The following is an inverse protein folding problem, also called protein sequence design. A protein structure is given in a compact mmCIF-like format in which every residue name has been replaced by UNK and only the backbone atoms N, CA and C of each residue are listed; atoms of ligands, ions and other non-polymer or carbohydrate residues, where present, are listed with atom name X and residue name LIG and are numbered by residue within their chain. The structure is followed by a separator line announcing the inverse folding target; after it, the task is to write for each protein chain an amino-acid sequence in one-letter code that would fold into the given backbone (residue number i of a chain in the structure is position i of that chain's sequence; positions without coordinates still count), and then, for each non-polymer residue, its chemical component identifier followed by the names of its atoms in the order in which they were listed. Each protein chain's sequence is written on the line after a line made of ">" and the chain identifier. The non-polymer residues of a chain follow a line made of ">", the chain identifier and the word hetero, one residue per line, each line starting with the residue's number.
data_IF_882293437310
#
_entry.id   IF_882293437310
#
_cell.length_a   1.000
_cell.length_b   1.000
_cell.length_c   1.000
_cell.angle_alpha   90.00
_cell.angle_beta   90.00
_cell.angle_gamma   90.00
#
_symmetry.space_group_name_H-M   'P 1'
#
loop_
_entity.id
_entity.type
_entity.pdbx_description
1 polymer ?
#
# COMPACT_ATOMS: atom_id res chain seq x y z
N UNK A 1 3.00 -30.12 -25.06
CA UNK A 1 2.38 -28.72 -25.87
C UNK A 1 4.04 -28.24 -26.09
N UNK A 2 4.11 -27.93 -27.25
CA UNK A 2 5.35 -27.69 -27.98
C UNK A 2 5.58 -25.92 -26.89
N UNK A 3 6.74 -25.82 -26.77
CA UNK A 3 7.52 -24.57 -26.17
C UNK A 3 7.12 -22.94 -26.92
N UNK A 4 6.92 -23.29 -27.69
CA UNK A 4 6.97 -22.17 -28.96
C UNK A 4 5.52 -21.75 -28.89
N UNK A 5 4.52 -22.33 -28.04
CA UNK A 5 2.75 -22.08 -27.88
C UNK A 5 2.60 -21.12 -26.42
N UNK A 6 3.55 -21.43 -26.12
CA UNK A 6 3.92 -20.75 -24.21
C UNK A 6 4.57 -19.11 -24.43
N UNK A 7 5.52 -19.18 -25.60
CA UNK A 7 6.61 -18.23 -25.78
C UNK A 7 5.47 -16.87 -26.33
N UNK A 8 4.65 -17.37 -27.64
CA UNK A 8 3.83 -16.93 -27.95
C UNK A 8 2.56 -15.90 -27.26
N UNK A 9 2.03 -17.14 -26.01
CA UNK A 9 0.78 -16.45 -25.33
C UNK A 9 1.59 -15.21 -24.38
N UNK A 10 2.97 -15.95 -23.88
CA UNK A 10 3.31 -14.70 -23.10
C UNK A 10 3.57 -13.40 -23.48
N UNK A 11 3.90 -13.56 -24.72
CA UNK A 11 4.47 -12.08 -25.95
C UNK A 11 2.90 -11.44 -25.89
N UNK A 12 1.89 -12.43 -26.43
CA UNK A 12 0.24 -11.62 -26.51
C UNK A 12 -0.26 -11.05 -25.26
N UNK A 13 -0.07 -11.25 -24.04
CA UNK A 13 -0.25 -11.20 -22.59
C UNK A 13 0.26 -9.81 -22.54
N UNK A 14 1.88 -9.58 -22.69
CA UNK A 14 2.93 -8.58 -22.53
C UNK A 14 1.73 -7.26 -23.68
N UNK A 15 1.43 -7.98 -24.49
CA UNK A 15 1.11 -6.89 -25.34
C UNK A 15 0.30 -5.90 -24.61
N UNK A 16 -0.92 -6.98 -24.60
CA UNK A 16 -2.47 -6.63 -23.49
C UNK A 16 -2.45 -5.43 -22.41
N UNK A 17 -1.46 -5.87 -21.86
CA UNK A 17 -0.88 -5.03 -20.38
C UNK A 17 -0.35 -3.80 -20.73
N UNK A 18 0.36 -3.70 -22.09
CA UNK A 18 1.29 -2.30 -22.40
C UNK A 18 -0.07 -1.77 -22.65
N UNK A 19 -1.06 -2.28 -23.60
CA UNK A 19 -2.17 -1.75 -24.12
C UNK A 19 -3.02 -0.87 -23.16
N UNK A 20 -3.20 -1.98 -22.09
CA UNK A 20 -4.00 -1.64 -21.07
C UNK A 20 -3.13 -0.40 -20.03
N UNK A 21 -1.92 -0.47 -20.04
CA UNK A 21 -1.29 0.69 -19.24
C UNK A 21 -1.18 2.26 -20.04
N UNK A 22 -1.21 1.90 -21.47
CA UNK A 22 -1.44 3.54 -22.31
C UNK A 22 -3.35 4.02 -22.73
N UNK A 23 -3.81 2.92 -22.39
CA UNK A 23 -5.35 3.67 -22.30
C UNK A 23 -5.68 4.46 -21.51
N UNK A 24 -4.72 3.82 -20.16
CA UNK A 24 -5.11 4.57 -18.57
C UNK A 24 -3.77 5.96 -18.48
N UNK A 25 -3.32 5.82 -19.80
CA UNK A 25 -2.39 7.33 -19.86
C UNK A 25 -2.59 8.31 -20.33
N UNK A 26 -3.86 8.15 -21.08
CA UNK A 26 -4.63 9.05 -22.28
C UNK A 26 -5.62 9.77 -21.26
N UNK A 27 -6.58 9.06 -20.39
CA UNK A 27 -7.68 9.48 -19.08
C UNK A 27 -7.26 10.35 -18.45
N UNK A 28 -5.48 10.82 -18.27
CA UNK A 28 -5.09 11.79 -16.95
C UNK A 28 -4.77 13.56 -17.53
N UNK A 29 -4.58 13.70 -18.73
CA UNK A 29 -4.80 14.54 -19.48
C UNK A 29 -5.47 16.01 -19.82
N UNK A 30 -6.79 15.98 -18.47
CA UNK A 30 -7.18 16.99 -19.28
C UNK A 30 -7.88 18.24 -17.85
N UNK A 31 -6.59 18.58 -17.00
CA UNK A 31 -6.38 19.40 -16.06
C UNK A 31 -5.71 20.48 -16.18
N UNK A 32 -6.32 21.62 -16.79
CA UNK A 32 -5.72 23.01 -17.15
C UNK A 32 -5.17 23.95 -15.51
N UNK A 33 -4.26 23.97 -15.04
CA UNK A 33 -4.43 24.92 -13.68
C UNK A 33 -4.53 26.09 -14.02
N UNK A 34 -5.49 26.54 -13.96
CA UNK A 34 -6.36 27.75 -13.91
C UNK A 34 -5.24 28.46 -12.63
N UNK A 35 -5.12 29.50 -12.37
CA UNK A 35 -4.67 30.24 -11.19
C UNK A 35 -5.91 31.04 -10.06
N UNK A 36 -5.54 30.76 -8.94
CA UNK A 36 -6.28 31.58 -8.14
C UNK A 36 -5.79 31.33 -6.31
N UNK A 37 -4.80 32.25 -6.31
CA UNK A 37 -4.32 32.44 -4.62
C UNK A 37 -5.48 32.57 -4.02
N UNK A 38 -5.83 31.29 -3.35
CA UNK A 38 -6.24 31.46 -1.72
C UNK A 38 -5.64 30.66 -0.65
N UNK A 39 -4.78 31.29 0.35
CA UNK A 39 -4.41 31.00 1.27
C UNK A 39 -5.47 30.50 2.09
N UNK A 40 -5.67 29.24 2.38
CA UNK A 40 -6.31 28.63 3.50
C UNK A 40 -5.40 28.16 4.06
N UNK A 41 -5.20 28.78 5.13
CA UNK A 41 -4.45 28.37 6.73
C UNK A 41 -5.37 27.60 7.09
N UNK A 42 -4.98 26.40 6.67
CA UNK A 42 -5.57 24.69 7.21
C UNK A 42 -4.86 24.52 8.99
N UNK A 43 -5.68 24.92 9.69
CA UNK A 43 -4.92 25.01 11.33
C UNK A 43 -4.65 23.65 11.43
N UNK A 44 -3.31 23.52 11.48
CA UNK A 44 -2.84 21.86 12.43
C UNK A 44 -3.09 21.63 13.36
N UNK A 45 -4.39 20.56 13.07
CA UNK A 45 -4.79 19.46 13.80
C UNK A 45 -3.47 18.59 14.31
N UNK A 46 -2.77 18.52 15.41
CA UNK A 46 -1.75 18.30 15.79
C UNK A 46 -2.55 17.02 16.16
N UNK A 47 -2.71 15.75 15.77
CA UNK A 47 -3.10 14.62 15.65
C UNK A 47 -2.04 13.71 16.20
N UNK A 48 -1.55 14.50 17.33
CA UNK A 48 -0.48 13.75 18.36
C UNK A 48 -1.10 12.33 18.66
N UNK A 49 0.04 11.72 18.13
CA UNK A 49 0.26 9.49 18.09
C UNK A 49 0.00 9.91 19.52
N UNK A 50 -0.63 9.48 20.65
CA UNK A 50 -0.54 8.87 21.64
C UNK A 50 -0.53 7.65 21.61
N UNK A 51 0.48 6.74 20.88
CA UNK A 51 0.42 5.57 20.93
C UNK A 51 2.01 4.92 21.35
N UNK A 52 2.33 5.07 22.51
CA UNK A 52 2.88 5.04 23.48
C UNK A 52 2.51 4.51 24.41
N UNK A 53 3.08 2.77 24.69
CA UNK A 53 2.75 1.44 25.67
C UNK A 53 1.72 1.05 25.41
N UNK A 54 1.28 0.05 24.36
CA UNK A 54 0.85 -1.24 25.01
C UNK A 54 1.31 -1.92 25.83
N UNK A 55 1.00 -1.88 27.10
CA UNK A 55 1.21 -2.27 28.27
C UNK A 55 0.68 -4.29 27.94
N UNK A 56 1.97 -4.74 28.05
CA UNK A 56 1.53 -5.90 28.31
C UNK A 56 1.10 -6.39 29.10
N UNK A 57 -0.58 -6.88 29.54
CA UNK A 57 -1.14 -7.03 30.48
C UNK A 57 -0.67 -8.23 30.92
N UNK A 58 -0.17 -9.00 31.54
CA UNK A 58 0.13 -9.99 32.04
C UNK A 58 -0.74 -11.01 32.69
N UNK A 59 -1.16 -11.69 32.07
CA UNK A 59 -2.58 -12.76 33.01
C UNK A 59 -1.97 -13.57 33.99
N UNK A 60 -2.04 -13.29 34.89
CA UNK A 60 -1.99 -13.69 36.34
C UNK A 60 -2.97 -14.83 36.59
N UNK A 61 -2.02 -16.17 36.08
CA UNK A 61 -2.90 -17.87 36.82
C UNK A 61 -2.93 -17.90 38.36
N UNK A 62 -4.37 -18.32 38.86
CA UNK A 62 -4.78 -18.42 40.07
C UNK A 62 -4.02 -19.66 40.49
N UNK A 63 -2.94 -18.99 42.19
CA UNK A 63 -2.77 -20.02 42.75
C UNK A 63 -3.29 -20.91 43.78
N UNK A 64 -3.29 -22.21 43.71
CA UNK A 64 -3.70 -23.15 44.45
C UNK A 64 -2.72 -23.97 45.04
N UNK A 65 -2.73 -24.50 46.33
CA UNK A 65 -1.42 -24.81 47.27
C UNK A 65 -0.65 -25.89 46.69
N UNK A 66 0.96 -25.63 47.61
CA UNK A 66 1.70 -26.23 47.46
C UNK A 66 1.72 -27.84 47.96
N UNK A 67 1.92 -28.81 47.24
CA UNK A 67 2.43 -30.13 48.07
C UNK A 67 3.47 -31.00 47.63
N UNK A 68 4.35 -30.81 48.27
CA UNK A 68 5.92 -31.63 48.54
C UNK A 68 6.37 -32.42 47.42
N UNK A 69 7.93 -31.62 47.16
CA UNK A 69 9.12 -32.16 46.87
C UNK A 69 9.01 -33.93 47.36
N UNK A 70 8.87 -34.67 46.25
CA UNK A 70 10.32 -36.21 46.57
C UNK A 70 10.73 -36.59 45.18
N UNK A 71 11.76 -36.45 45.37
CA UNK A 71 12.22 -36.72 43.90
C UNK A 71 11.91 -38.67 44.34
N UNK A 72 12.17 -38.86 42.56
CA UNK A 72 12.25 -40.47 42.30
C UNK A 72 12.86 -40.66 41.13
N UNK A 73 14.14 -41.24 41.45
CA UNK A 73 15.12 -42.07 40.81
C UNK A 73 14.38 -42.19 39.45
N UNK A 74 15.77 -42.30 38.46
CA UNK A 74 15.91 -43.36 37.02
C UNK A 74 14.96 -45.02 37.18
N UNK A 75 14.06 -44.77 36.38
CA UNK A 75 13.29 -45.77 36.49
C UNK A 75 13.58 -45.72 34.75
N UNK A 76 14.49 -46.61 34.34
CA UNK A 76 15.10 -47.26 32.84
C UNK A 76 13.66 -47.37 32.54
N UNK A 77 13.03 -47.21 31.18
CA UNK A 77 11.51 -47.68 30.97
C UNK A 77 12.12 -49.29 30.46
N UNK A 78 11.18 -49.99 30.92
CA UNK A 78 11.40 -51.52 30.50
C UNK A 78 10.33 -51.25 28.92
N UNK A 79 11.12 -52.10 28.10
CA UNK A 79 9.76 -51.65 26.84
C UNK A 79 8.95 -52.59 26.92
N UNK A 80 8.79 -53.58 27.75
CA UNK A 80 7.92 -54.58 27.84
C UNK A 80 6.34 -54.08 28.33
N UNK A 81 6.65 -53.13 29.43
CA UNK A 81 5.39 -52.76 29.98
C UNK A 81 4.13 -51.91 28.84
N UNK A 82 4.41 -51.35 27.71
CA UNK A 82 3.77 -50.94 26.99
C UNK A 82 3.36 -51.84 26.03
N UNK A 83 4.06 -52.71 25.51
CA UNK A 83 3.44 -53.97 24.81
C UNK A 83 1.88 -54.67 25.37
N UNK A 84 1.84 -55.26 26.65
CA UNK A 84 0.85 -55.66 27.35
C UNK A 84 -0.19 -55.03 27.80
N UNK A 85 -0.43 -53.77 27.28
CA UNK A 85 -2.04 -52.73 27.47
C UNK A 85 -2.56 -52.62 26.01
N UNK A 86 -1.89 -52.85 24.90
CA UNK A 86 -2.38 -52.50 23.59
C UNK A 86 -3.34 -54.07 23.16
N UNK A 87 -4.49 -54.07 23.27
CA UNK A 87 -5.50 -55.29 22.07
C UNK A 87 -5.00 -54.41 21.16
N UNK A 88 -4.04 -54.89 20.01
CA UNK A 88 -3.53 -54.57 18.91
C UNK A 88 -4.77 -54.91 17.48
N UNK A 89 -5.27 -54.46 17.43
CA UNK A 89 -6.51 -54.72 16.82
C UNK A 89 -6.21 -54.24 15.19
N UNK A 90 -5.53 -55.43 14.84
CA UNK A 90 -4.61 -55.38 13.17
C UNK A 90 -5.86 -55.45 12.35
N UNK A 91 -5.64 -54.67 11.70
CA UNK A 91 -7.10 -54.70 10.43
C UNK A 91 -5.94 -55.54 9.27
N UNK A 92 -6.73 -56.68 8.92
CA UNK A 92 -6.07 -57.58 7.89
C UNK A 92 -6.02 -56.87 6.51
N UNK A 93 -5.20 -56.90 5.63
CA UNK A 93 -4.79 -56.62 4.04
C UNK A 93 -5.43 -57.63 3.10
N UNK A 94 -6.33 -57.35 2.29
CA UNK A 94 -6.06 -56.31 1.44
C UNK A 94 -7.00 -55.14 1.14
N UNK A 95 -7.09 -54.46 2.18
CA UNK A 95 -8.08 -52.76 2.54
C UNK A 95 -7.29 -51.74 1.66
N UNK A 96 -7.87 -51.58 0.63
CA UNK A 96 -7.53 -50.53 -0.11
C UNK A 96 -7.28 -49.24 0.82
N UNK A 97 -6.16 -48.47 0.39
CA UNK A 97 -5.62 -47.47 1.76
C UNK A 97 -6.59 -46.52 1.62
N UNK A 98 -7.71 -45.97 1.03
CA UNK A 98 -9.00 -45.72 0.76
C UNK A 98 -9.94 -45.43 2.35
N UNK A 99 -9.67 -46.70 3.17
CA UNK A 99 -10.72 -46.96 4.02
C UNK A 99 -9.78 -46.83 4.99
N UNK A 100 -8.46 -46.13 5.15
CA UNK A 100 -8.03 -45.77 6.36
C UNK A 100 -7.48 -44.12 6.19
N UNK A 101 -7.79 -43.51 4.91
CA UNK A 101 -7.39 -42.30 4.83
C UNK A 101 -5.77 -41.69 5.66
N UNK A 102 -5.20 -42.52 6.21
CA UNK A 102 -4.12 -42.11 7.47
C UNK A 102 -3.30 -42.43 6.19
N UNK A 103 -2.24 -41.37 6.91
CA UNK A 103 -0.85 -41.25 5.64
C UNK A 103 0.40 -40.90 7.34
N UNK A 104 1.38 -41.45 7.15
CA UNK A 104 2.34 -41.52 8.22
C UNK A 104 3.61 -40.70 6.79
N UNK A 105 3.54 -39.19 7.34
CA UNK A 105 4.66 -38.81 7.21
C UNK A 105 6.16 -39.37 7.13
N UNK A 106 6.37 -39.56 5.81
CA UNK A 106 8.05 -39.92 4.96
C UNK A 106 9.25 -38.66 6.17
N UNK A 107 9.18 -37.84 6.16
CA UNK A 107 9.85 -36.70 6.37
C UNK A 107 9.73 -36.69 7.99
N UNK A 108 10.70 -36.73 9.11
CA UNK A 108 10.74 -36.42 10.15
C UNK A 108 10.96 -34.67 10.21
N UNK A 109 10.19 -34.65 11.90
CA UNK A 109 10.74 -33.07 11.76
C UNK A 109 11.67 -32.69 12.04
N UNK A 110 12.43 -31.39 11.47
CA UNK A 110 14.07 -30.96 11.92
C UNK A 110 14.17 -31.06 13.58
N UNK A 111 14.92 -31.66 14.13
CA UNK A 111 15.76 -31.72 14.73
C UNK A 111 16.08 -29.93 15.53
N UNK A 112 15.97 -29.01 15.46
CA UNK A 112 16.50 -27.75 15.09
C UNK A 112 15.24 -26.69 15.27
N UNK A 113 13.81 -27.43 15.35
CA UNK A 113 12.84 -26.67 15.83
C UNK A 113 12.80 -26.58 17.14
N UNK A 114 12.86 -25.21 17.36
CA UNK A 114 12.73 -24.92 19.00
C UNK A 114 10.96 -24.41 19.17
N UNK A 115 10.56 -25.25 20.33
CA UNK A 115 9.28 -24.81 20.86
C UNK A 115 8.76 -24.11 21.06
N UNK A 116 9.74 -22.42 21.18
CA UNK A 116 9.79 -21.16 21.94
C UNK A 116 9.10 -20.48 20.47
N UNK A 117 10.02 -21.05 19.07
CA UNK A 117 9.77 -20.30 17.76
C UNK A 117 8.52 -20.96 16.78
N UNK A 118 7.56 -20.45 17.67
CA UNK A 118 6.05 -20.28 16.54
C UNK A 118 6.39 -20.64 15.56
N UNK A 119 6.81 -19.45 14.79
CA UNK A 119 6.47 -18.76 13.12
C UNK A 119 7.36 -20.06 12.20
N UNK A 120 8.52 -20.59 13.16
CA UNK A 120 9.29 -21.99 11.92
C UNK A 120 8.54 -23.08 12.55
N UNK A 121 8.44 -22.99 13.77
CA UNK A 121 7.05 -24.32 13.94
C UNK A 121 6.06 -24.55 13.15
N UNK A 122 5.70 -23.44 13.28
CA UNK A 122 3.98 -23.31 12.14
C UNK A 122 4.61 -24.01 10.69
N UNK A 123 5.74 -23.60 10.19
CA UNK A 123 5.91 -23.70 8.76
C UNK A 123 6.47 -24.84 8.79
N UNK A 124 7.18 -25.74 9.64
CA UNK A 124 7.35 -27.05 9.26
C UNK A 124 6.11 -27.96 9.40
N UNK A 125 5.60 -27.96 10.00
CA UNK A 125 4.11 -28.41 10.64
C UNK A 125 3.10 -27.71 9.25
N UNK A 126 3.17 -27.22 8.09
CA UNK A 126 2.70 -26.59 7.37
C UNK A 126 3.09 -27.39 5.68
N UNK A 127 4.69 -27.47 5.63
CA UNK A 127 5.60 -28.18 5.03
C UNK A 127 4.92 -29.99 4.92
N UNK A 128 5.46 -30.22 6.64
CA UNK A 128 4.89 -31.88 6.24
C UNK A 128 3.24 -31.87 6.35
N UNK A 129 2.59 -31.30 6.15
CA UNK A 129 1.19 -31.71 5.99
C UNK A 129 0.90 -31.61 4.10
N UNK A 130 1.54 -30.52 3.58
CA UNK A 130 1.41 -30.19 2.08
C UNK A 130 2.03 -31.62 1.54
N UNK A 131 2.78 -32.08 2.04
CA UNK A 131 3.76 -33.45 1.78
C UNK A 131 2.88 -34.68 1.70
N UNK A 132 2.05 -34.63 3.12
CA UNK A 132 1.24 -35.98 3.02
C UNK A 132 -0.12 -35.90 2.35
N UNK A 133 -0.62 -34.27 2.26
CA UNK A 133 -1.58 -34.03 1.52
C UNK A 133 -1.53 -34.91 -0.25
N UNK A 134 -0.51 -34.14 -0.41
CA UNK A 134 0.18 -34.12 -2.17
C UNK A 134 0.02 -35.60 -2.47
N UNK A 135 0.77 -36.57 -1.23
CA UNK A 135 0.78 -38.08 -1.69
C UNK A 135 -0.69 -38.68 -1.36
N UNK A 136 -1.52 -38.07 -0.32
CA UNK A 136 -2.78 -38.56 -0.33
C UNK A 136 -4.03 -38.41 -1.37
N UNK A 137 -3.56 -37.37 -2.37
CA UNK A 137 -4.28 -36.81 -3.56
C UNK A 137 -3.50 -38.21 -4.46
N UNK A 138 -2.66 -37.94 -4.76
CA UNK A 138 -1.64 -39.22 -5.42
C UNK A 138 -2.58 -40.42 -5.45
N UNK A 139 -2.36 -40.87 -3.95
CA UNK A 139 -3.26 -42.44 -3.65
C UNK A 139 -4.86 -42.15 -4.17
N UNK A 140 -5.31 -41.19 -3.92
CA UNK A 140 -6.98 -41.35 -4.19
C UNK A 140 -7.12 -41.18 -6.08
N UNK A 141 -6.34 -40.70 -6.31
CA UNK A 141 -6.44 -40.83 -8.38
C UNK A 141 -6.08 -42.22 -8.62
N UNK A 142 -5.25 -42.82 -8.04
CA UNK A 142 -4.59 -44.25 -8.62
C UNK A 142 -5.99 -45.34 -8.12
N UNK A 143 -6.91 -44.77 -7.24
CA UNK A 143 -7.90 -45.31 -6.54
C UNK A 143 -8.85 -45.05 -7.36
N UNK A 144 -9.41 -43.77 -7.96
CA UNK A 144 -10.10 -43.52 -8.83
C UNK A 144 -10.99 -42.60 -8.12
N UNK A 145 -11.09 -42.12 -6.95
CA UNK A 145 -11.73 -41.52 -5.81
C UNK A 145 -11.88 -40.00 -6.00
N UNK A 146 -13.28 -39.24 -6.40
CA UNK A 146 -13.11 -38.10 -6.43
C UNK A 146 -12.87 -37.30 -4.91
N UNK A 147 -11.86 -36.53 -5.16
CA UNK A 147 -11.11 -35.53 -4.03
C UNK A 147 -11.77 -34.03 -3.76
N UNK A 148 -11.64 -33.60 -4.92
CA UNK A 148 -12.19 -32.18 -4.81
C UNK A 148 -13.57 -31.85 -4.57
N UNK A 149 -13.79 -30.80 -4.08
CA UNK A 149 -14.81 -30.36 -3.64
C UNK A 149 -15.61 -29.67 -5.18
N UNK A 150 -16.62 -29.89 -5.91
CA UNK A 150 -17.42 -28.98 -7.08
C UNK A 150 -18.01 -27.63 -6.52
N UNK A 151 -18.03 -27.01 -7.09
CA UNK A 151 -18.42 -25.79 -6.56
C UNK A 151 -19.78 -25.66 -6.42
N UNK A 152 -20.73 -26.15 -6.94
CA UNK A 152 -22.12 -26.21 -7.08
C UNK A 152 -22.50 -27.14 -6.12
N UNK A 153 -21.70 -27.96 -5.41
CA UNK A 153 -22.17 -28.80 -4.48
C UNK A 153 -22.16 -28.21 -3.02
N UNK A 154 -23.89 -28.25 -2.37
CA UNK A 154 -23.97 -27.19 -1.21
C UNK A 154 -24.74 -28.32 -0.22
N UNK A 155 -23.49 -28.28 0.55
CA UNK A 155 -23.38 -29.20 1.97
C UNK A 155 -22.93 -28.27 3.08
N UNK A 156 -23.51 -28.97 4.40
CA UNK A 156 -23.10 -27.82 5.53
C UNK A 156 -22.19 -27.97 5.74
N UNK A 157 -21.03 -26.84 6.12
CA UNK A 157 -19.78 -27.03 6.03
C UNK A 157 -19.65 -26.43 7.80
N UNK A 158 -18.44 -26.93 8.14
CA UNK A 158 -18.32 -26.66 9.42
C UNK A 158 -18.12 -25.46 9.75
N UNK A 159 -17.92 -24.47 9.66
CA UNK A 159 -18.00 -23.02 9.60
C UNK A 159 -19.80 -22.31 8.85
N UNK A 160 -20.32 -21.69 9.44
CA UNK A 160 -21.25 -20.92 8.71
C UNK A 160 -21.33 -20.39 7.83
N UNK A 161 -21.83 -19.43 6.91
CA UNK A 161 -21.17 -18.71 5.71
C UNK A 161 -21.50 -17.00 6.54
N UNK A 162 -21.94 -17.13 7.39
CA UNK A 162 -22.62 -15.71 8.26
C UNK A 162 -20.81 -15.45 9.11
N UNK A 163 -20.46 -16.14 10.01
CA UNK A 163 -18.89 -16.28 10.04
C UNK A 163 -18.05 -16.46 9.25
N UNK A 164 -18.23 -16.69 8.31
CA UNK A 164 -17.31 -16.60 7.40
C UNK A 164 -16.78 -15.13 6.55
N UNK A 165 -18.83 -14.62 6.35
CA UNK A 165 -18.67 -13.27 6.06
C UNK A 165 -17.64 -12.04 6.94
N UNK A 166 -18.19 -12.37 8.58
CA UNK A 166 -17.49 -11.44 9.13
C UNK A 166 -15.97 -11.62 9.08
N UNK A 167 -15.39 -13.03 8.93
CA UNK A 167 -13.93 -13.17 8.87
C UNK A 167 -13.37 -12.15 7.41
N UNK A 168 -14.09 -12.27 6.77
CA UNK A 168 -14.05 -12.10 5.11
C UNK A 168 -13.77 -9.86 5.41
N UNK A 169 -15.13 -9.62 6.04
CA UNK A 169 -15.23 -7.99 6.51
C UNK A 169 -14.22 -8.08 7.44
N UNK A 170 -13.76 -8.39 8.32
CA UNK A 170 -12.31 -7.91 9.03
C UNK A 170 -10.91 -8.36 8.72
N UNK A 171 -11.07 -9.05 7.70
CA UNK A 171 -9.65 -8.90 6.35
C UNK A 171 -9.49 -8.38 5.10
N UNK A 172 -10.39 -7.75 5.11
CA UNK A 172 -10.46 -6.48 4.07
C UNK A 172 -10.51 -5.28 5.17
N UNK A 173 -11.22 -5.21 6.25
CA UNK A 173 -10.87 -3.69 7.21
C UNK A 173 -9.77 -3.83 7.57
N UNK A 174 -8.82 -5.18 7.76
CA UNK A 174 -7.11 -5.05 8.32
C UNK A 174 -5.94 -4.22 6.68
N UNK A 175 -6.59 -5.01 5.78
CA UNK A 175 -6.10 -4.48 4.60
C UNK A 175 -6.08 -2.68 4.39
N UNK A 176 -7.44 -2.64 4.42
CA UNK A 176 -7.68 -1.05 4.24
C UNK A 176 -7.15 -0.15 5.13
N UNK A 177 -7.14 -0.66 6.46
CA UNK A 177 -6.13 0.24 7.24
C UNK A 177 -4.28 0.39 7.02
N UNK A 178 -3.82 -0.83 6.25
CA UNK A 178 -2.62 -1.08 5.69
C UNK A 178 -2.87 0.52 4.68
N UNK A 179 -3.08 -0.04 3.68
CA UNK A 179 -3.61 0.71 2.47
C UNK A 179 -3.49 2.31 2.98
N UNK A 180 -4.77 2.77 4.19
CA UNK A 180 -5.15 3.73 4.31
C UNK A 180 -3.49 4.64 4.54
N UNK A 181 -3.02 3.98 5.51
CA UNK A 181 -1.64 4.10 6.55
C UNK A 181 -0.36 4.40 5.32
N UNK A 182 -0.30 3.51 4.54
CA UNK A 182 0.61 3.69 3.62
C UNK A 182 0.45 4.76 2.41
N UNK A 183 -0.82 4.92 2.28
CA UNK A 183 -1.22 6.33 1.43
C UNK A 183 -1.08 7.76 2.29
N UNK A 184 -1.31 7.33 3.10
CA UNK A 184 -0.94 8.67 4.06
C UNK A 184 0.57 9.30 4.93
N UNK A 185 1.66 8.12 4.34
CA UNK A 185 3.18 8.21 4.16
C UNK A 185 3.56 8.58 2.99
N UNK A 186 2.64 8.19 1.81
CA UNK A 186 3.30 8.70 0.47
C UNK A 186 2.74 10.11 0.37
N UNK A 187 1.60 10.49 0.60
CA UNK A 187 1.24 11.73 0.38
C UNK A 187 2.12 13.02 1.67
N UNK A 188 2.50 12.82 2.71
CA UNK A 188 3.24 13.15 3.53
C UNK A 188 4.37 13.23 2.55
N UNK A 189 4.74 12.45 2.22
CA UNK A 189 6.22 12.61 1.24
C UNK A 189 6.03 13.35 -0.03
N UNK A 190 5.01 13.47 -0.55
CA UNK A 190 4.90 13.81 -1.95
C UNK A 190 4.94 15.61 -1.30
N UNK A 191 4.43 16.00 0.10
CA UNK A 191 3.64 16.97 0.33
C UNK A 191 5.46 17.66 0.65
N UNK A 192 6.32 16.89 1.07
CA UNK A 192 7.60 17.27 1.25
C UNK A 192 8.24 17.89 0.00
N UNK A 193 8.65 17.07 -0.65
CA UNK A 193 8.99 16.26 -1.87
C UNK A 193 9.03 17.62 -2.97
N UNK A 194 7.15 17.98 -3.18
CA UNK A 194 6.40 19.26 -3.35
C UNK A 194 7.26 20.41 -3.00
N UNK A 195 7.41 20.58 -2.19
CA UNK A 195 7.56 22.14 -1.36
C UNK A 195 9.37 21.98 -1.74
N UNK A 196 9.90 21.08 -1.74
CA UNK A 196 11.58 20.96 -2.10
C UNK A 196 12.10 21.39 -3.87
N UNK A 197 10.52 20.95 -4.36
CA UNK A 197 10.59 20.85 -6.06
C UNK A 197 10.75 22.42 -6.19
N UNK A 198 9.42 23.03 -4.95
CA UNK A 198 9.03 24.41 -5.47
C UNK A 198 10.46 25.69 -5.35
N UNK A 199 11.21 24.76 -4.37
CA UNK A 199 12.26 25.62 -3.97
C UNK A 199 13.36 25.57 -4.65
N UNK A 200 13.55 24.50 -5.30
CA UNK A 200 15.16 24.27 -6.05
C UNK A 200 14.55 25.15 -7.68
N UNK A 201 13.11 24.97 -7.96
CA UNK A 201 12.60 25.66 -9.23
C UNK A 201 12.73 26.98 -9.15
N UNK A 202 12.58 27.17 -7.85
CA UNK A 202 12.55 29.39 -8.02
C UNK A 202 14.18 29.53 -7.92
N UNK A 203 14.82 28.65 -7.37
CA UNK A 203 16.46 28.93 -6.92
C UNK A 203 17.01 28.41 -8.28
N UNK A 204 16.52 27.65 -9.12
CA UNK A 204 17.00 27.15 -10.84
C UNK A 204 16.34 28.64 -11.50
N UNK A 205 15.80 29.09 -11.81
CA UNK A 205 15.34 30.21 -11.78
C UNK A 205 15.72 31.90 -11.28
N UNK A 206 16.48 31.46 -10.38
CA UNK A 206 16.78 32.71 -10.36
C UNK A 206 18.92 32.69 -11.12
N UNK A 207 18.79 31.66 -10.69
CA UNK A 207 20.69 31.12 -11.31
C UNK A 207 20.25 31.82 -12.60
N UNK A 208 18.87 31.48 -13.83
CA UNK A 208 19.04 31.56 -14.68
C UNK A 208 19.19 32.83 -15.23
N UNK A 209 17.92 33.94 -14.17
CA UNK A 209 17.99 35.08 -14.45
C UNK A 209 19.04 35.68 -14.13
N UNK A 210 20.18 35.56 -13.53
CA UNK A 210 21.38 35.97 -12.94
C UNK A 210 22.33 35.83 -14.14
N UNK A 211 22.55 34.81 -14.43
CA UNK A 211 23.38 33.87 -15.66
C UNK A 211 23.15 34.64 -17.48
N UNK A 212 21.71 35.18 -17.08
CA UNK A 212 21.28 35.74 -18.33
C UNK A 212 21.66 37.23 -18.18
N UNK A 213 21.43 37.63 -17.06
CA UNK A 213 21.76 39.52 -16.89
C UNK A 213 23.54 39.42 -17.09
N UNK A 214 24.26 38.69 -16.23
CA UNK A 214 25.63 38.35 -16.53
C UNK A 214 26.16 38.67 -18.04
N UNK A 215 25.83 37.74 -18.94
CA UNK A 215 25.60 37.53 -19.98
C UNK A 215 25.48 38.68 -20.97
N UNK A 216 23.96 39.27 -21.12
CA UNK A 216 23.86 41.10 -20.96
C UNK A 216 24.67 41.56 -20.92
N UNK A 217 25.59 42.08 -19.61
CA UNK A 217 26.01 42.77 -18.74
C UNK A 217 27.37 42.86 -20.06
N UNK A 218 27.99 41.74 -20.08
CA UNK A 218 28.91 41.37 -20.70
C UNK A 218 29.07 41.62 -22.36
N UNK A 219 27.94 41.17 -22.67
CA UNK A 219 27.56 41.69 -24.19
C UNK A 219 27.47 43.43 -24.41
N UNK A 220 26.64 44.05 -23.25
CA UNK A 220 26.77 45.34 -23.32
C UNK A 220 28.04 45.97 -22.72
N UNK A 221 29.00 45.48 -22.24
CA UNK A 221 30.49 45.97 -21.99
C UNK A 221 31.54 45.75 -23.17
N UNK A 222 31.11 44.26 -23.99
CA UNK A 222 31.95 43.97 -25.05
C UNK A 222 31.52 45.36 -26.01
N UNK A 223 29.72 45.35 -26.70
CA UNK A 223 29.20 46.48 -26.99
C UNK A 223 30.09 48.36 -27.01
N UNK A 224 30.52 48.60 -25.24
CA UNK A 224 30.95 49.84 -25.13
C UNK A 224 32.21 50.01 -25.51
N UNK A 225 32.92 48.60 -25.09
CA UNK A 225 34.23 48.39 -25.82
C UNK A 225 34.62 48.79 -27.06
N UNK A 226 33.81 48.90 -27.90
CA UNK A 226 33.78 49.10 -29.80
C UNK A 226 33.23 50.58 -29.71
N UNK A 227 33.35 51.42 -28.89
CA UNK A 227 32.49 52.74 -28.55
C UNK A 227 32.69 53.65 -29.68
N UNK A 228 33.27 53.53 -30.99
CA UNK A 228 33.69 54.31 -32.29
C UNK A 228 32.52 54.24 -33.10
N UNK A 229 31.24 52.62 -32.95
CA UNK A 229 30.20 52.85 -33.53
C UNK A 229 29.32 53.72 -33.31
N UNK A 230 28.87 53.88 -31.66
CA UNK A 230 27.36 54.48 -31.43
C UNK A 230 27.53 55.81 -31.08
N UNK A 231 28.11 56.56 -31.18
CA UNK A 231 28.31 58.02 -31.13
C UNK A 231 27.45 58.17 -32.36
N UNK A 232 27.57 57.44 -33.97
CA UNK A 232 27.18 57.91 -35.01
C UNK A 232 25.16 57.64 -35.40
N UNK A 233 24.81 56.99 -33.38
CA UNK A 233 23.41 56.46 -33.92
C UNK A 233 22.31 57.07 -32.91
N UNK A 234 22.78 57.88 -32.25
CA UNK A 234 22.09 58.55 -31.66
C UNK A 234 21.93 60.13 -31.47
N UNK A 235 22.46 60.59 -33.07
CA UNK A 235 22.18 61.92 -33.21
C UNK A 235 20.76 62.17 -34.11
N UNK A 236 19.81 61.31 -34.13
CA UNK A 236 18.93 61.37 -35.06
C UNK A 236 17.51 61.02 -34.88
N UNK A 237 17.48 60.79 -33.22
CA UNK A 237 15.86 60.19 -33.01
C UNK A 237 14.86 61.22 -31.89
N UNK A 238 15.35 62.55 -32.14
CA UNK A 238 14.88 64.06 -31.64
C UNK A 238 13.70 64.71 -32.05
N UNK A 239 12.91 63.88 -32.89
CA UNK A 239 12.32 64.55 -34.04
C UNK A 239 11.45 63.83 -34.19
N UNK A 240 10.06 63.31 -33.07
CA UNK A 240 8.54 63.21 -33.13
C UNK A 240 7.99 62.68 -31.47
N UNK A 241 8.07 63.59 -30.58
CA UNK A 241 7.02 63.51 -29.78
C UNK A 241 5.90 64.81 -29.60
N UNK A 242 5.00 64.98 -30.52
CA UNK A 242 4.10 65.99 -30.66
C UNK A 242 2.48 65.11 -31.29
N UNK A 243 2.12 64.34 -30.81
CA UNK A 243 0.52 63.75 -31.13
C UNK A 243 -0.21 62.61 -30.69
N UNK A 244 -1.61 63.06 -30.39
CA UNK A 244 -2.60 62.40 -29.97
C UNK A 244 -2.65 61.49 -28.87
N UNK A 245 -2.75 62.31 -27.92
CA UNK A 245 -3.71 62.06 -26.54
C UNK A 245 -5.05 62.27 -26.93
N UNK A 246 -5.39 60.47 -27.78
CA UNK A 246 -6.86 60.55 -27.85
C UNK A 246 -7.90 60.04 -26.57
N UNK A 247 -8.66 60.19 -26.78
CA UNK A 247 -9.95 60.40 -25.14
C UNK A 247 -10.89 59.22 -25.59
N UNK A 248 -10.37 58.26 -24.61
CA UNK A 248 -10.86 57.08 -24.14
C UNK A 248 -12.10 57.30 -23.44
N UNK A 249 -13.50 57.36 -24.38
CA UNK A 249 -14.73 57.30 -23.92
C UNK A 249 -15.29 56.36 -22.49
N UNK A 250 -15.33 56.63 -21.68
CA UNK A 250 -15.65 55.76 -20.21
C UNK A 250 -17.39 55.25 -20.39
N UNK A 251 -17.22 54.12 -20.73
CA UNK A 251 -18.73 53.37 -20.34
C UNK A 251 -19.38 53.73 -18.84
N UNK A 252 -20.60 53.64 -18.81
CA UNK A 252 -21.49 53.88 -17.85
C UNK A 252 -21.44 52.40 -16.84
N UNK A 253 -20.65 52.76 -15.90
CA UNK A 253 -20.88 51.66 -14.05
C UNK A 253 -22.56 50.90 -14.54
N UNK A 254 -23.18 49.53 -14.87
CA UNK A 254 -24.06 49.11 -14.43
C UNK A 254 -24.36 48.85 -13.04
N UNK A 255 -25.11 49.67 -12.19
CA UNK A 255 -25.36 49.76 -10.99
C UNK A 255 -26.63 48.65 -10.60
N UNK A 256 -26.27 47.68 -10.09
CA UNK A 256 -26.94 46.45 -9.07
C UNK A 256 -28.04 45.97 -10.07
N UNK A 257 -28.12 44.56 -10.03
CA UNK A 257 -29.20 44.03 -10.17
C UNK A 257 -28.66 42.35 -9.99
N UNK A 258 -29.02 41.91 -8.81
CA UNK A 258 -29.20 40.33 -8.79
C UNK A 258 -29.95 40.52 -6.95
N UNK A 259 -31.02 39.98 -6.86
CA UNK A 259 -31.83 40.04 -5.41
C UNK A 259 -31.27 38.70 -5.08
N UNK A 260 -30.82 38.50 -3.52
CA UNK A 260 -30.95 37.53 -2.59
C UNK A 260 -29.97 37.59 -1.79
N UNK A 261 -30.16 38.37 -0.65
CA UNK A 261 -29.40 38.73 0.25
C UNK A 261 -29.64 36.97 1.20
N UNK A 262 -28.83 36.64 1.39
CA UNK A 262 -28.52 36.13 3.21
C UNK A 262 -27.61 35.98 4.04
N UNK A 263 -26.69 37.08 4.06
CA UNK A 263 -25.88 37.02 5.17
C UNK A 263 -25.86 35.93 6.48
N UNK A 264 -25.06 34.53 6.22
CA UNK A 264 -24.91 33.80 7.60
C UNK A 264 -24.85 34.11 8.51
N UNK A 265 -25.20 34.39 10.16
CA UNK A 265 -25.10 34.70 11.12
C UNK A 265 -23.69 33.88 11.96
N UNK A 266 -22.68 34.39 12.25
CA UNK A 266 -21.38 33.92 12.60
C UNK A 266 -21.72 33.11 13.47
N UNK A 267 -20.69 31.83 13.75
CA UNK A 267 -20.98 30.73 15.00
C UNK A 267 -20.58 31.46 16.28
N UNK A 268 -20.98 32.70 16.58
CA UNK A 268 -20.65 32.70 18.05
C UNK A 268 -22.43 33.31 18.58
N UNK A 269 -23.75 33.39 18.16
CA UNK A 269 -24.88 33.59 18.08
C UNK A 269 -25.60 32.15 19.64
N UNK A 270 -24.74 31.27 19.84
CA UNK A 270 -25.63 30.25 20.24
C UNK A 270 -25.15 29.98 22.05
N UNK A 271 -24.27 30.75 22.22
CA UNK A 271 -24.46 31.15 23.71
C UNK A 271 -25.08 32.75 24.44
N UNK A 272 -26.40 31.83 24.90
CA UNK A 272 -27.33 32.75 25.49
C UNK A 272 -28.51 32.32 25.61
N UNK A 273 -28.53 32.24 26.74
CA UNK A 273 -30.06 31.71 27.34
C UNK A 273 -30.93 31.04 26.83
#
# INVERSE_FOLDING_TARGET
>A
MPVYDIAARKRKNLLRRREEEAAHAEDDKDHSPDEDEEKEDFEDDEYVDSDEEVEEMEEVPPKAPAASKKEAADAASKPAATAACATRVEFSEPAQWVERMALTSTRSLPSDLNADDDPKREEAFIQQTLLSVTRGISLLEEANVPWKRPDDYYAEMYKSDVHMNDVRQAMEASKARIEAQAHRRSMKEQKKYGKEVQAEVLRQRARYKRDMQESLSDWRKKRRGNGSLQDMLNDDDDVDRDAKRSKAQRTPRVRNLRPGGNKRPGKNARRRR
#
